data_IF_120500405581
#
_entry.id   IF_120500405581
#
_cell.length_a   1.000
_cell.length_b   1.000
_cell.length_c   1.000
_cell.angle_alpha   90.00
_cell.angle_beta   90.00
_cell.angle_gamma   90.00
#
_symmetry.space_group_name_H-M   'P 1'
#
loop_
_entity.id
_entity.type
_entity.pdbx_description
1 polymer ?
#
# COMPACT_ATOMS: atom_id res chain seq x y z
N UNK A 1 -58.66 34.12 -46.96
CA UNK A 1 -57.69 35.06 -47.10
C UNK A 1 -57.44 36.52 -46.24
N UNK A 2 -58.13 37.69 -46.42
CA UNK A 2 -58.44 39.02 -45.99
C UNK A 2 -58.44 38.58 -44.48
N UNK A 3 -59.36 37.88 -43.86
CA UNK A 3 -59.46 37.53 -42.40
C UNK A 3 -58.20 37.11 -42.05
N UNK A 4 -57.44 35.92 -42.11
CA UNK A 4 -56.59 35.95 -41.82
C UNK A 4 -55.13 36.64 -41.91
N UNK A 5 -55.00 36.91 -42.66
CA UNK A 5 -53.96 38.73 -42.89
C UNK A 5 -54.37 39.42 -41.87
N UNK A 6 -55.82 39.87 -40.97
CA UNK A 6 -55.79 40.87 -40.15
C UNK A 6 -55.85 40.01 -39.04
N UNK A 7 -56.06 38.97 -38.85
CA UNK A 7 -55.81 37.90 -37.60
C UNK A 7 -54.45 37.83 -37.19
N UNK A 8 -53.81 37.45 -37.97
CA UNK A 8 -52.35 37.44 -38.42
C UNK A 8 -51.41 38.91 -37.77
N UNK A 9 -52.10 39.95 -38.31
CA UNK A 9 -51.35 41.32 -38.35
C UNK A 9 -51.72 41.98 -36.74
N UNK A 10 -52.63 41.21 -35.82
CA UNK A 10 -53.43 41.78 -34.59
C UNK A 10 -52.24 40.17 -33.94
N UNK A 11 -51.58 39.01 -34.13
CA UNK A 11 -50.52 38.42 -33.62
C UNK A 11 -51.44 37.07 -32.83
N UNK A 12 -52.64 37.12 -33.78
CA UNK A 12 -53.59 36.17 -33.65
C UNK A 12 -53.48 34.95 -34.65
N UNK A 13 -53.39 33.91 -34.17
CA UNK A 13 -52.82 32.21 -34.87
C UNK A 13 -54.25 31.20 -34.58
N UNK A 14 -54.44 30.34 -35.85
CA UNK A 14 -55.60 29.43 -35.88
C UNK A 14 -54.85 28.46 -35.71
N UNK A 15 -55.04 27.45 -34.89
CA UNK A 15 -54.58 26.03 -34.99
C UNK A 15 -55.29 24.89 -35.53
N UNK A 16 -54.57 23.59 -35.77
CA UNK A 16 -55.38 22.54 -36.84
C UNK A 16 -56.87 22.32 -35.92
N UNK A 17 -56.96 22.86 -35.38
CA UNK A 17 -58.89 22.80 -35.20
C UNK A 17 -59.18 23.73 -35.10
N UNK A 18 -58.99 24.55 -35.51
CA UNK A 18 -59.30 26.45 -35.79
C UNK A 18 -59.83 26.87 -34.33
N UNK A 19 -59.34 26.69 -33.48
CA UNK A 19 -58.89 27.13 -32.66
C UNK A 19 -58.04 29.22 -32.31
N UNK A 20 -58.44 29.82 -31.93
CA UNK A 20 -57.86 30.96 -31.76
C UNK A 20 -56.46 30.59 -30.65
N UNK A 21 -55.37 31.02 -30.98
CA UNK A 21 -53.92 31.25 -30.53
C UNK A 21 -53.21 32.90 -30.46
N UNK A 22 -52.41 32.97 -29.34
CA UNK A 22 -51.58 34.36 -29.44
C UNK A 22 -50.44 33.84 -30.02
N UNK A 23 -50.16 33.04 -30.21
CA UNK A 23 -48.97 31.56 -30.21
C UNK A 23 -48.86 31.05 -31.62
N UNK A 24 -47.96 31.20 -32.21
CA UNK A 24 -47.85 30.37 -33.31
C UNK A 24 -48.26 28.60 -32.55
N UNK A 25 -48.75 27.73 -33.41
CA UNK A 25 -49.02 26.57 -33.13
C UNK A 25 -47.12 25.62 -33.36
N UNK A 26 -46.88 25.93 -34.26
CA UNK A 26 -45.45 25.38 -34.04
C UNK A 26 -44.47 25.55 -33.69
N UNK A 27 -44.08 26.91 -33.54
CA UNK A 27 -43.41 27.65 -32.27
C UNK A 27 -43.49 27.19 -30.99
N UNK A 28 -44.96 27.18 -30.65
CA UNK A 28 -45.65 26.76 -28.99
C UNK A 28 -45.06 25.17 -29.04
N UNK A 29 -45.14 24.31 -29.97
CA UNK A 29 -44.92 23.02 -29.71
C UNK A 29 -43.24 22.40 -29.76
N UNK A 30 -42.63 23.49 -30.98
CA UNK A 30 -40.66 23.89 -30.70
C UNK A 30 -40.40 24.17 -29.66
N UNK A 31 -40.68 25.66 -28.90
CA UNK A 31 -40.79 25.45 -27.83
C UNK A 31 -40.48 24.65 -26.95
N UNK A 32 -42.10 24.03 -26.71
CA UNK A 32 -42.42 23.09 -25.50
C UNK A 32 -41.16 21.60 -25.45
N UNK A 33 -40.92 21.29 -26.82
CA UNK A 33 -40.14 20.00 -27.25
C UNK A 33 -38.79 20.78 -26.42
N UNK A 34 -38.48 21.89 -26.91
CA UNK A 34 -36.79 22.39 -26.59
C UNK A 34 -36.84 22.51 -24.98
N UNK A 35 -37.81 22.96 -24.67
CA UNK A 35 -37.97 22.68 -22.84
C UNK A 35 -37.38 21.46 -22.30
N UNK A 36 -38.35 20.38 -23.06
CA UNK A 36 -38.70 18.86 -22.52
C UNK A 36 -36.62 18.79 -22.72
N UNK A 37 -36.52 18.82 -23.60
CA UNK A 37 -34.76 18.45 -24.25
C UNK A 37 -33.72 18.73 -23.04
N UNK A 38 -33.97 20.06 -22.62
CA UNK A 38 -33.45 20.75 -21.66
C UNK A 38 -33.32 20.35 -20.34
N UNK A 39 -34.66 19.95 -20.30
CA UNK A 39 -34.61 19.50 -18.74
C UNK A 39 -34.16 17.57 -18.61
N UNK A 40 -33.92 16.88 -19.59
CA UNK A 40 -33.74 15.70 -19.86
C UNK A 40 -32.39 15.70 -19.65
N UNK A 41 -31.74 17.31 -20.77
CA UNK A 41 -30.27 17.47 -20.47
C UNK A 41 -29.50 17.70 -18.97
N UNK A 42 -30.21 18.41 -18.49
CA UNK A 42 -29.98 19.00 -17.12
C UNK A 42 -30.40 17.64 -16.05
N UNK A 43 -31.01 16.51 -15.79
CA UNK A 43 -31.57 15.35 -15.90
C UNK A 43 -30.21 14.65 -15.77
N UNK A 44 -29.33 14.58 -17.08
CA UNK A 44 -28.52 13.78 -17.35
C UNK A 44 -27.41 14.18 -17.13
N UNK A 45 -27.00 15.36 -17.10
CA UNK A 45 -26.09 16.11 -16.24
C UNK A 45 -25.52 16.02 -15.15
N UNK A 46 -26.49 15.78 -14.37
CA UNK A 46 -26.52 15.51 -13.05
C UNK A 46 -26.26 13.85 -12.21
N UNK A 47 -26.76 13.13 -13.07
CA UNK A 47 -26.26 11.78 -13.43
C UNK A 47 -25.06 11.83 -13.23
N UNK A 48 -24.54 12.45 -14.63
CA UNK A 48 -23.02 12.25 -14.87
C UNK A 48 -21.99 12.59 -13.91
N UNK A 49 -22.76 14.17 -12.60
CA UNK A 49 -21.84 14.44 -12.17
C UNK A 49 -21.83 13.44 -10.70
N UNK A 50 -22.96 12.73 -9.87
CA UNK A 50 -22.84 11.75 -9.40
C UNK A 50 -22.02 10.52 -9.51
N UNK A 51 -21.65 10.13 -11.03
CA UNK A 51 -20.80 9.12 -11.21
C UNK A 51 -19.83 9.57 -11.49
N UNK A 52 -19.18 10.55 -11.56
CA UNK A 52 -17.90 11.07 -11.16
C UNK A 52 -17.47 10.97 -10.57
N UNK A 53 -18.35 12.12 -9.37
CA UNK A 53 -18.24 11.85 -7.54
C UNK A 53 -17.94 10.30 -6.94
N UNK A 54 -18.86 9.68 -7.67
CA UNK A 54 -18.49 8.16 -6.66
C UNK A 54 -17.37 7.26 -7.15
N UNK A 55 -16.81 8.03 -8.91
CA UNK A 55 -15.52 7.38 -9.18
C UNK A 55 -14.26 7.95 -8.23
N UNK A 56 -14.82 9.24 -8.21
CA UNK A 56 -13.38 10.03 -7.81
C UNK A 56 -13.19 9.35 -5.82
N UNK A 57 -14.30 9.50 -5.47
CA UNK A 57 -14.39 9.02 -4.17
C UNK A 57 -13.68 6.96 -4.03
N UNK A 58 -14.09 6.73 -5.20
CA UNK A 58 -13.63 5.07 -4.92
C UNK A 58 -12.00 5.23 -5.64
N UNK A 59 -11.42 6.00 -6.13
CA UNK A 59 -10.16 6.24 -6.51
C UNK A 59 -9.20 6.72 -5.38
N UNK A 60 -9.85 7.60 -4.18
CA UNK A 60 -9.24 8.27 -3.43
C UNK A 60 -8.97 7.09 -2.31
N UNK A 61 -10.28 6.66 -1.93
CA UNK A 61 -10.35 4.99 -1.28
C UNK A 61 -8.93 4.25 -1.93
N UNK A 62 -8.84 4.00 -3.12
CA UNK A 62 -7.74 2.57 -3.40
C UNK A 62 -6.69 3.45 -3.31
N UNK A 63 -6.16 5.10 -3.54
CA UNK A 63 -4.92 5.07 -3.16
C UNK A 63 -4.43 5.20 -2.31
N UNK A 64 -5.46 5.66 -1.23
CA UNK A 64 -5.16 5.34 0.37
C UNK A 64 -4.76 3.50 1.02
N UNK A 65 -5.19 3.25 0.28
CA UNK A 65 -5.67 1.17 0.43
C UNK A 65 -4.22 1.17 -0.05
N UNK A 66 -3.50 1.75 -1.10
CA UNK A 66 -2.82 1.28 -1.67
C UNK A 66 -1.30 2.15 -0.87
N UNK A 67 -1.64 3.30 -0.74
CA UNK A 67 -0.05 3.99 0.56
C UNK A 67 -0.18 2.77 1.58
N UNK A 68 -1.06 2.52 2.40
CA UNK A 68 -0.90 1.84 3.81
C UNK A 68 -0.67 0.77 3.43
N UNK A 69 -0.61 -0.42 2.35
CA UNK A 69 -0.47 -0.81 1.91
C UNK A 69 1.69 -1.27 1.56
N UNK A 70 1.73 -0.28 1.05
CA UNK A 70 3.17 0.21 0.59
C UNK A 70 3.96 0.54 1.75
N UNK A 71 3.41 1.35 2.47
CA UNK A 71 4.29 1.66 4.14
C UNK A 71 4.51 0.08 4.92
N UNK A 72 3.22 -1.03 5.04
CA UNK A 72 3.40 -1.81 5.67
C UNK A 72 4.80 -2.94 4.57
N UNK A 73 4.52 -2.49 3.79
CA UNK A 73 5.55 -3.83 2.88
C UNK A 73 6.87 -2.99 3.28
N UNK A 74 7.05 -1.85 3.39
CA UNK A 74 8.62 -0.90 3.55
C UNK A 74 9.38 -1.27 4.86
N UNK A 75 7.99 -1.66 5.82
CA UNK A 75 8.34 -1.64 7.33
C UNK A 75 8.21 -2.87 7.65
N UNK A 76 7.75 -4.33 6.62
CA UNK A 76 8.64 -5.73 6.85
C UNK A 76 9.54 -5.72 6.21
N UNK A 77 10.50 -5.09 5.23
CA UNK A 77 11.32 -4.98 4.23
C UNK A 77 12.43 -4.31 5.50
N UNK A 78 12.49 -3.39 6.26
CA UNK A 78 12.90 -2.44 7.08
C UNK A 78 12.99 -3.44 8.32
N UNK A 79 12.36 -4.52 8.80
CA UNK A 79 12.60 -5.39 10.01
C UNK A 79 13.12 -6.56 9.32
N UNK A 80 13.12 -7.06 8.14
CA UNK A 80 13.79 -8.18 7.51
C UNK A 80 15.19 -7.83 7.61
N UNK A 81 15.50 -6.45 7.10
CA UNK A 81 16.67 -6.09 7.37
C UNK A 81 17.74 -5.91 8.26
N UNK A 82 17.05 -5.41 9.12
CA UNK A 82 17.60 -5.44 10.62
C UNK A 82 17.95 -7.03 11.69
N UNK A 83 16.78 -7.57 11.18
CA UNK A 83 17.10 -9.22 11.88
C UNK A 83 18.27 -9.60 10.83
N UNK A 84 18.59 -9.72 9.38
CA UNK A 84 19.52 -10.71 9.02
C UNK A 84 21.02 -9.87 9.49
N UNK A 85 20.79 -8.04 9.56
CA UNK A 85 22.18 -7.77 10.67
C UNK A 85 22.55 -8.19 11.86
N UNK A 86 21.48 -8.35 12.82
CA UNK A 86 21.64 -8.78 14.05
C UNK A 86 22.18 -9.96 13.89
N UNK A 87 21.84 -11.27 13.09
CA UNK A 87 21.69 -12.77 12.71
C UNK A 87 23.93 -12.32 12.46
N UNK A 88 23.79 -12.15 11.44
CA UNK A 88 25.59 -11.55 11.18
C UNK A 88 26.37 -10.90 12.57
N UNK A 89 25.67 -10.18 13.12
CA UNK A 89 26.19 -9.15 14.51
C UNK A 89 26.55 -10.92 15.42
N UNK A 90 25.62 -11.25 15.53
CA UNK A 90 25.56 -12.44 16.74
C UNK A 90 26.31 -13.61 16.09
N UNK A 91 26.37 -14.50 14.76
CA UNK A 91 27.12 -15.07 13.86
C UNK A 91 28.90 -14.59 14.13
N UNK A 92 29.11 -13.37 14.42
CA UNK A 92 30.24 -13.12 14.45
C UNK A 92 30.70 -13.68 15.98
N UNK A 93 30.25 -12.97 16.76
CA UNK A 93 29.79 -12.97 18.00
C UNK A 93 29.67 -14.12 18.86
N UNK A 94 29.80 -15.33 18.01
CA UNK A 94 29.53 -16.64 18.66
C UNK A 94 30.89 -17.12 18.15
N UNK A 95 31.33 -16.80 16.60
CA UNK A 95 32.63 -17.14 15.94
C UNK A 95 33.77 -16.89 17.12
N UNK A 96 33.79 -15.98 17.73
CA UNK A 96 34.64 -15.32 18.44
C UNK A 96 34.66 -15.76 19.94
N UNK A 97 33.77 -16.17 20.18
CA UNK A 97 33.43 -16.61 21.41
C UNK A 97 34.21 -18.23 21.15
N UNK A 98 33.77 -19.09 20.31
CA UNK A 98 34.21 -19.91 19.79
C UNK A 98 35.79 -20.32 20.28
N UNK A 99 36.30 -19.27 18.96
CA UNK A 99 37.99 -19.10 18.94
C UNK A 99 38.75 -19.02 20.25
N UNK A 100 37.81 -18.11 21.02
CA UNK A 100 38.28 -18.13 22.90
C UNK A 100 38.48 -19.19 22.92
N UNK A 101 37.16 -19.85 23.62
CA UNK A 101 37.04 -21.36 23.91
C UNK A 101 38.00 -22.36 23.52
N UNK A 102 38.49 -22.59 22.00
CA UNK A 102 39.42 -22.84 21.95
C UNK A 102 41.12 -22.81 22.32
N UNK A 103 41.15 -21.29 22.67
CA UNK A 103 42.39 -20.82 22.55
C UNK A 103 42.49 -21.57 24.37
N UNK A 104 41.66 -21.33 25.08
CA UNK A 104 41.72 -21.74 26.92
C UNK A 104 41.87 -22.83 27.05
N UNK A 105 41.33 -23.90 25.52
CA UNK A 105 40.87 -25.37 25.64
C UNK A 105 42.85 -25.86 25.63
N UNK A 106 43.19 -25.22 24.31
CA UNK A 106 44.71 -25.26 24.14
C UNK A 106 45.34 -25.61 24.95
N UNK A 107 45.60 -24.13 25.67
CA UNK A 107 46.45 -23.83 27.13
C UNK A 107 46.23 -24.48 28.05
N UNK A 108 44.90 -25.23 28.81
CA UNK A 108 45.11 -26.09 29.86
C UNK A 108 45.38 -27.65 29.48
N UNK A 109 45.46 -27.84 27.90
CA UNK A 109 45.69 -29.01 27.23
C UNK A 109 47.54 -29.31 27.48
N UNK A 110 48.23 -28.21 27.26
CA UNK A 110 49.32 -27.95 27.70
C UNK A 110 49.67 -27.34 28.87
N UNK A 111 48.75 -27.19 29.63
CA UNK A 111 49.63 -27.11 31.08
C UNK A 111 48.92 -28.54 32.02
N UNK A 112 48.42 -29.11 31.66
CA UNK A 112 48.08 -30.39 31.96
C UNK A 112 49.20 -31.33 31.41
N UNK A 113 49.47 -31.60 30.31
CA UNK A 113 50.75 -32.54 30.00
C UNK A 113 51.81 -32.27 30.97
N UNK A 114 52.12 -30.87 30.75
CA UNK A 114 53.10 -29.81 31.61
C UNK A 114 53.24 -31.09 33.48
N UNK A 115 52.22 -30.78 33.72
CA UNK A 115 51.53 -31.60 35.15
C UNK A 115 52.00 -32.86 35.20
N UNK A 116 51.62 -33.68 34.11
CA UNK A 116 51.56 -35.22 34.15
C UNK A 116 53.37 -35.41 33.92
N UNK A 117 53.69 -34.87 33.16
CA UNK A 117 55.24 -35.03 33.06
C UNK A 117 56.07 -34.24 34.29
N UNK A 118 55.62 -33.92 35.44
CA UNK A 118 56.14 -32.95 36.87
C UNK A 118 55.81 -34.61 37.55
N UNK A 119 54.66 -35.10 37.21
CA UNK A 119 54.04 -35.76 38.11
C UNK A 119 54.87 -36.97 37.79
N UNK A 120 55.24 -37.92 36.66
CA UNK A 120 56.57 -38.73 36.82
C UNK A 120 57.81 -38.60 36.70
N UNK A 121 57.89 -37.26 36.35
CA UNK A 121 59.64 -36.78 37.52
C UNK A 121 59.67 -37.17 38.78
N UNK A 122 58.98 -37.01 39.23
CA UNK A 122 58.39 -37.26 40.80
C UNK A 122 58.23 -38.13 41.44
N UNK A 123 57.53 -39.13 40.74
CA UNK A 123 57.39 -40.44 41.17
C UNK A 123 58.53 -41.54 40.64
N UNK A 124 59.23 -40.83 39.27
CA UNK A 124 60.87 -41.27 39.23
C UNK A 124 61.83 -41.33 40.12
N UNK A 125 61.53 -40.12 40.87
CA UNK A 125 62.58 -39.85 41.87
C UNK A 125 61.97 -40.25 43.38
N UNK A 126 61.11 -40.28 43.50
CA UNK A 126 60.54 -41.58 45.32
C UNK A 126 60.71 -42.59 44.69
N UNK A 127 60.68 -43.49 43.66
CA UNK A 127 61.12 -44.73 43.12
C UNK A 127 62.51 -44.83 43.70
N UNK A 128 63.29 -44.14 42.84
CA UNK A 128 65.02 -44.19 43.19
C UNK A 128 65.38 -43.91 44.65
N UNK A 129 64.63 -42.65 45.12
CA UNK A 129 64.90 -42.79 46.83
C UNK A 129 64.35 -43.78 47.65
N UNK A 130 63.14 -44.63 47.48
CA UNK A 130 63.14 -46.09 48.17
C UNK A 130 63.61 -46.81 47.72
N UNK A 131 64.69 -47.33 46.70
CA UNK A 131 65.41 -48.19 46.65
C UNK A 131 66.75 -47.94 46.57
N UNK A 132 67.53 -46.83 46.95
CA UNK A 132 68.66 -46.40 47.48
C UNK A 132 68.81 -46.65 49.13
N UNK A 133 67.84 -47.26 49.71
CA UNK A 133 68.17 -47.73 51.16
C UNK A 133 67.98 -49.49 51.07
#
# INVERSE_FOLDING_TARGET
AMAQAALGAAGLHFDELNKLRVLEPEVAAETAQLREDCRAFVDKTVEFQKMVAGLTELVDQMAKAVESEKMKAIGAQNLLKSIAKQREAQEQQLQALIAEKKMQLERYRIEYEALCRIEADQNEFIDQFIFQK
#
